data_IF_106312642324
#
_entry.id   IF_106312642324
#
_cell.length_a   1.000
_cell.length_b   1.000
_cell.length_c   1.000
_cell.angle_alpha   90.00
_cell.angle_beta   90.00
_cell.angle_gamma   90.00
#
_symmetry.space_group_name_H-M   'P 1'
#
loop_
_entity.id
_entity.type
_entity.pdbx_description
1 polymer ?
#
# COMPACT_ATOMS: atom_id res chain seq x y z
N UNK A 1 0.71 7.90 6.05
CA UNK A 1 -0.61 7.43 5.00
C UNK A 1 -0.55 6.25 4.69
N UNK A 2 -1.41 5.54 4.58
CA UNK A 2 -1.36 3.92 4.45
C UNK A 2 -2.24 3.35 3.88
N UNK A 3 -2.18 2.36 3.34
CA UNK A 3 -3.33 1.12 2.90
C UNK A 3 -2.62 -0.21 3.27
N UNK A 4 -3.76 -0.60 3.85
CA UNK A 4 -3.48 -2.42 4.51
C UNK A 4 -3.29 -3.45 3.78
N UNK A 5 -2.29 -4.10 4.08
CA UNK A 5 -1.79 -5.51 3.37
C UNK A 5 -2.63 -6.35 3.82
N UNK A 6 -2.51 -6.84 5.04
CA UNK A 6 -3.32 -7.69 6.11
C UNK A 6 -2.42 -9.14 5.90
N UNK A 7 -3.00 -10.24 6.54
CA UNK A 7 -1.74 -11.28 6.45
C UNK A 7 -3.03 -12.53 6.23
N UNK A 8 -2.10 -13.30 4.94
CA UNK A 8 -2.92 -14.36 4.54
C UNK A 8 -2.14 -16.17 4.83
N UNK A 9 -0.71 -15.68 5.79
CA UNK A 9 -0.41 -17.15 6.50
C UNK A 9 -0.59 -16.90 7.70
N UNK A 10 -1.93 -18.31 8.05
CA UNK A 10 -2.16 -18.64 9.53
C UNK A 10 -0.70 -18.96 10.69
N UNK A 11 0.17 -19.27 9.91
CA UNK A 11 1.41 -19.04 10.76
C UNK A 11 1.73 -18.38 11.74
N UNK A 12 1.93 -17.27 11.27
CA UNK A 12 2.24 -15.82 11.83
C UNK A 12 0.94 -15.56 12.85
N UNK A 13 0.17 -16.15 12.99
CA UNK A 13 -0.85 -14.93 14.15
C UNK A 13 -0.06 -15.48 15.74
N UNK A 14 1.17 -16.65 15.86
CA UNK A 14 1.86 -16.77 16.81
C UNK A 14 1.94 -15.37 17.25
N UNK A 15 2.51 -14.67 16.42
CA UNK A 15 3.12 -13.50 17.14
C UNK A 15 2.73 -12.15 17.48
N UNK A 16 1.21 -12.48 17.18
CA UNK A 16 0.45 -11.75 18.13
C UNK A 16 0.04 -12.18 19.40
N UNK A 17 0.14 -11.16 20.26
CA UNK A 17 0.62 -11.44 21.92
C UNK A 17 -0.09 -10.14 22.50
N UNK A 18 -0.67 -10.42 23.93
CA UNK A 18 -0.86 -9.14 23.98
C UNK A 18 0.37 -8.53 25.21
N UNK A 19 1.30 -9.46 25.58
CA UNK A 19 2.75 -9.05 25.97
C UNK A 19 3.70 -8.45 25.18
N UNK A 20 4.65 -7.49 25.44
CA UNK A 20 5.58 -6.74 24.37
C UNK A 20 4.78 -6.06 23.28
N UNK A 21 3.25 -5.78 23.26
CA UNK A 21 3.09 -5.57 21.74
C UNK A 21 2.43 -4.44 22.52
N UNK A 22 2.20 -3.27 21.36
CA UNK A 22 1.18 -2.12 21.44
C UNK A 22 0.69 -1.85 20.07
N UNK A 23 -0.77 -2.01 20.49
CA UNK A 23 -1.44 -2.20 19.13
C UNK A 23 -1.41 -0.73 18.22
N UNK A 24 -1.35 -1.44 16.83
CA UNK A 24 -0.78 -0.60 15.67
C UNK A 24 -1.49 1.02 15.74
N UNK A 25 -2.90 1.56 16.10
CA UNK A 25 -3.25 3.13 15.88
C UNK A 25 -3.00 3.40 17.45
N UNK A 26 -2.19 3.06 18.52
CA UNK A 26 -0.90 3.74 19.66
C UNK A 26 0.65 4.37 18.91
N UNK A 27 0.42 3.09 18.35
CA UNK A 27 1.83 3.12 17.48
C UNK A 27 2.00 4.28 16.50
N UNK A 28 1.08 4.31 15.86
CA UNK A 28 1.05 5.17 14.42
C UNK A 28 0.94 6.47 15.76
N UNK A 29 -0.16 6.65 16.64
CA UNK A 29 -0.14 8.24 17.07
C UNK A 29 1.49 8.83 17.91
N UNK A 30 2.04 7.95 18.35
CA UNK A 30 3.28 7.94 18.66
C UNK A 30 4.31 8.49 17.62
N UNK A 31 4.37 7.23 16.78
CA UNK A 31 5.73 7.88 15.36
C UNK A 31 4.67 9.46 15.15
N UNK A 32 3.87 9.45 14.99
CA UNK A 32 3.23 10.92 14.28
C UNK A 32 3.70 12.09 15.45
N UNK A 33 3.71 11.84 16.40
CA UNK A 33 4.25 13.11 17.02
C UNK A 33 5.65 13.57 17.85
N UNK A 34 6.48 12.24 17.89
CA UNK A 34 7.70 11.60 17.96
C UNK A 34 8.60 12.18 16.50
N UNK A 35 8.46 11.92 15.42
CA UNK A 35 9.27 11.25 14.51
C UNK A 35 9.17 13.11 14.16
N UNK A 36 10.79 13.11 13.42
CA UNK A 36 11.26 14.46 12.60
C UNK A 36 11.48 14.31 11.24
N UNK A 37 12.08 12.74 10.69
CA UNK A 37 12.04 12.04 9.42
C UNK A 37 11.67 11.57 9.48
N UNK A 38 11.22 10.85 8.01
CA UNK A 38 10.54 9.31 7.34
C UNK A 38 11.03 8.50 8.32
N UNK A 39 12.58 8.33 8.37
CA UNK A 39 13.06 7.15 9.16
C UNK A 39 13.49 7.02 10.32
N UNK A 40 13.01 8.10 11.10
CA UNK A 40 12.84 8.00 12.82
C UNK A 40 11.19 7.55 12.98
N UNK A 41 10.43 8.29 12.09
CA UNK A 41 8.82 7.49 12.18
C UNK A 41 8.95 5.91 11.95
N UNK A 42 9.72 5.60 10.95
CA UNK A 42 9.48 3.77 10.91
C UNK A 42 10.31 3.46 12.38
N UNK A 43 11.55 3.45 12.55
CA UNK A 43 12.14 3.33 13.92
C UNK A 43 11.21 3.42 15.26
N UNK A 44 10.34 4.57 15.42
CA UNK A 44 9.86 4.29 16.20
C UNK A 44 8.48 3.62 16.00
N UNK A 45 7.65 3.52 14.91
CA UNK A 45 6.44 2.39 14.50
C UNK A 45 6.61 1.03 14.59
N UNK A 46 7.47 0.70 14.60
CA UNK A 46 8.44 -0.82 14.53
C UNK A 46 8.46 -1.29 16.25
N UNK A 47 8.65 -0.29 17.05
CA UNK A 47 8.50 -1.50 18.34
C UNK A 47 7.24 -1.62 18.65
N UNK A 48 7.65 -2.49 19.61
CA UNK A 48 6.17 -3.69 20.00
C UNK A 48 5.62 -3.86 18.84
N UNK A 49 5.96 -4.06 17.58
CA UNK A 49 5.08 -4.75 16.46
C UNK A 49 3.41 -5.60 17.16
N UNK A 50 2.69 -5.23 17.06
CA UNK A 50 1.61 -6.39 17.35
C UNK A 50 1.30 -7.16 16.43
N UNK A 51 1.55 -6.67 15.34
CA UNK A 51 0.83 -7.62 14.06
C UNK A 51 -0.70 -7.24 13.67
N UNK A 52 -0.77 -6.37 14.39
CA UNK A 52 -2.18 -6.03 13.90
C UNK A 52 -2.61 -4.73 12.85
N UNK A 53 -3.56 -4.79 12.14
CA UNK A 53 -3.66 -3.61 11.25
C UNK A 53 -2.62 -3.53 10.28
N UNK A 54 -2.51 -4.94 9.77
CA UNK A 54 -0.75 -5.24 8.96
C UNK A 54 -0.84 -4.01 7.64
N UNK A 55 -0.12 -3.07 7.44
CA UNK A 55 -0.03 -2.04 6.41
C UNK A 55 1.24 -1.83 5.58
N UNK A 56 0.85 -0.85 4.14
CA UNK A 56 1.98 -0.67 4.03
C UNK A 56 1.89 1.30 4.05
N UNK A 57 2.67 1.73 4.93
CA UNK A 57 2.76 2.98 5.45
C UNK A 57 3.82 3.90 4.08
N UNK A 58 3.33 5.08 3.95
CA UNK A 58 4.36 5.85 3.13
C UNK A 58 4.43 6.97 3.71
N UNK A 59 5.59 7.67 4.40
CA UNK A 59 5.68 8.89 5.01
C UNK A 59 6.50 9.29 4.39
N UNK A 60 5.71 10.71 3.92
CA UNK A 60 6.11 11.67 2.84
C UNK A 60 7.23 13.05 3.74
N UNK A 61 7.98 12.98 3.85
CA UNK A 61 9.01 14.37 4.52
C UNK A 61 9.18 15.62 3.18
N UNK A 62 7.58 16.64 3.31
CA UNK A 62 8.50 17.79 2.48
C UNK A 62 9.39 18.46 2.90
N UNK A 63 9.80 18.52 3.96
CA UNK A 63 11.22 18.92 4.35
C UNK A 63 12.21 19.15 3.92
N UNK A 64 12.50 17.98 3.11
CA UNK A 64 13.34 17.46 2.16
C UNK A 64 13.00 17.48 0.60
N UNK A 65 11.43 18.22 0.00
CA UNK A 65 11.30 18.47 -1.24
C UNK A 65 11.92 19.93 -1.52
N UNK A 66 12.33 19.75 -2.48
CA UNK A 66 12.25 21.47 -2.67
C UNK A 66 11.91 21.30 -4.55
N UNK A 67 10.94 22.01 -4.99
CA UNK A 67 10.22 22.80 -6.04
C UNK A 67 11.11 23.22 -7.00
N UNK A 68 11.13 22.35 -8.16
CA UNK A 68 11.94 22.76 -9.43
C UNK A 68 13.14 21.98 -9.20
N UNK A 69 13.86 21.14 -8.02
CA UNK A 69 14.59 20.17 -8.07
C UNK A 69 14.49 19.09 -9.11
N UNK A 70 15.40 18.57 -9.83
CA UNK A 70 15.35 17.39 -10.66
C UNK A 70 15.57 16.41 -9.77
N UNK A 71 17.02 16.51 -9.04
CA UNK A 71 17.92 15.23 -8.34
C UNK A 71 17.06 14.64 -7.01
N UNK A 72 17.03 13.67 -6.81
CA UNK A 72 16.26 12.86 -5.69
C UNK A 72 17.50 13.58 -4.49
N UNK A 73 16.30 14.02 -3.53
CA UNK A 73 17.22 14.15 -2.10
C UNK A 73 16.90 12.79 -1.25
N UNK A 74 17.64 12.09 -0.52
CA UNK A 74 17.22 11.06 -0.16
C UNK A 74 16.48 11.65 1.22
N UNK A 75 15.24 10.54 1.67
CA UNK A 75 14.05 11.00 2.53
C UNK A 75 12.96 11.62 2.35
N UNK A 76 12.53 11.65 0.74
CA UNK A 76 11.25 12.14 0.75
C UNK A 76 10.53 11.31 0.90
N UNK A 77 10.52 10.24 0.50
CA UNK A 77 9.91 8.84 0.94
C UNK A 77 10.23 7.74 1.81
N UNK A 78 10.40 7.62 2.87
CA UNK A 78 9.72 6.35 3.35
C UNK A 78 8.89 5.37 3.76
N UNK A 79 9.25 3.50 3.07
CA UNK A 79 8.04 3.02 2.88
C UNK A 79 8.08 2.07 4.15
N UNK A 80 7.47 1.87 4.62
CA UNK A 80 7.48 0.68 5.85
C UNK A 80 6.14 0.02 5.41
N UNK A 81 6.32 -1.42 5.67
CA UNK A 81 5.39 -2.64 5.43
C UNK A 81 5.59 -3.57 6.85
N UNK A 82 4.26 -3.80 7.74
CA UNK A 82 4.59 -4.92 8.63
C UNK A 82 3.43 -5.84 8.33
N UNK A 83 3.84 -6.98 9.04
CA UNK A 83 3.00 -8.07 9.27
C UNK A 83 3.01 -8.78 10.46
N UNK A 84 3.26 -9.76 10.75
CA UNK A 84 2.96 -10.41 12.57
C UNK A 84 4.21 -11.08 12.71
N UNK A 85 5.22 -10.27 13.57
CA UNK A 85 6.63 -10.82 13.83
C UNK A 85 7.25 -10.01 12.38
N UNK A 86 7.67 -9.29 11.75
CA UNK A 86 7.94 -8.68 10.60
C UNK A 86 7.96 -6.77 10.21
N UNK A 87 8.38 -6.55 10.21
CA UNK A 87 8.70 -4.88 9.47
C UNK A 87 9.55 -4.95 8.66
N UNK A 88 9.59 -4.18 7.33
CA UNK A 88 10.49 -3.76 6.83
C UNK A 88 10.23 -2.40 6.22
N UNK A 89 11.43 -1.56 6.63
CA UNK A 89 11.73 -0.19 5.99
C UNK A 89 12.44 -0.11 4.99
N UNK A 90 12.26 0.96 3.69
CA UNK A 90 13.17 1.67 3.04
C UNK A 90 12.81 3.27 2.62
N UNK A 91 13.95 3.59 2.28
CA UNK A 91 13.90 4.96 1.28
C UNK A 91 13.34 4.71 -0.21
N UNK A 92 12.23 5.13 -0.55
CA UNK A 92 11.88 4.73 -2.06
C UNK A 92 11.86 6.05 -2.31
N UNK A 93 13.01 6.79 -2.33
CA UNK A 93 12.84 8.41 -2.85
C UNK A 93 13.21 8.07 -4.48
N UNK A 94 14.27 6.94 -4.61
CA UNK A 94 15.48 7.43 -5.84
C UNK A 94 13.79 6.77 -6.48
N UNK A 95 13.44 5.65 -6.55
CA UNK A 95 12.37 5.44 -7.33
C UNK A 95 10.96 5.99 -7.21
N UNK A 96 10.56 7.03 -6.33
CA UNK A 96 9.80 8.15 -6.68
C UNK A 96 10.25 8.96 -7.68
N UNK A 97 11.47 9.55 -7.58
CA UNK A 97 11.72 10.05 -8.97
C UNK A 97 11.81 9.55 -10.06
N UNK A 98 12.08 8.18 -10.10
CA UNK A 98 12.46 7.11 -11.68
C UNK A 98 11.43 7.00 -12.22
N UNK A 99 10.58 6.90 -11.18
CA UNK A 99 8.79 6.54 -11.83
C UNK A 99 7.83 7.53 -11.90
N UNK A 100 8.18 8.67 -11.29
CA UNK A 100 7.35 9.98 -11.33
C UNK A 100 6.29 9.49 -10.21
N UNK A 101 5.97 8.82 -9.47
CA UNK A 101 5.11 8.05 -8.69
C UNK A 101 5.30 6.93 -7.67
N UNK A 102 4.55 7.12 -6.61
CA UNK A 102 4.03 5.60 -5.79
C UNK A 102 2.79 5.45 -5.92
N UNK A 103 2.45 4.39 -6.18
CA UNK A 103 1.24 3.97 -5.29
C UNK A 103 0.75 2.75 -4.71
N UNK A 104 0.11 2.63 -3.92
CA UNK A 104 -0.08 1.32 -3.30
C UNK A 104 -1.80 1.06 -3.14
N UNK A 105 -2.00 -0.19 -3.16
CA UNK A 105 -3.83 -0.78 -3.50
C UNK A 105 -3.53 -1.90 -2.83
N UNK A 106 -3.51 -2.11 -1.51
CA UNK A 106 -3.70 -3.64 -0.60
C UNK A 106 -2.41 -4.53 -1.31
N UNK A 107 -1.91 -4.63 -1.63
CA UNK A 107 -0.50 -5.73 -2.04
C UNK A 107 0.76 -5.06 -1.63
N UNK A 108 1.52 -5.98 -0.67
CA UNK A 108 2.74 -5.14 -0.30
C UNK A 108 4.16 -5.41 -1.67
N UNK A 109 4.51 -4.49 -1.40
CA UNK A 109 5.72 -3.84 -2.17
C UNK A 109 7.11 -4.94 -2.30
N UNK A 110 7.50 -5.03 -0.98
CA UNK A 110 8.47 -5.54 -0.38
C UNK A 110 8.40 -7.34 -0.53
N UNK A 111 9.25 -7.63 -1.58
CA UNK A 111 8.86 -9.30 -1.89
C UNK A 111 9.11 -9.95 -0.71
N UNK A 112 10.08 -10.51 0.34
CA UNK A 112 9.75 -11.07 1.49
C UNK A 112 8.35 -10.96 2.45
N UNK A 113 7.90 -9.27 2.24
CA UNK A 113 6.53 -9.56 3.00
C UNK A 113 5.60 -10.00 2.44
N UNK A 114 5.76 -9.61 1.16
CA UNK A 114 4.65 -10.64 0.25
C UNK A 114 4.66 -11.99 0.13
N UNK A 115 6.15 -12.80 0.53
CA UNK A 115 5.76 -14.48 0.06
C UNK A 115 5.53 -14.53 1.45
N UNK A 116 6.27 -13.94 2.85
CA UNK A 116 5.69 -14.30 4.11
C UNK A 116 4.27 -14.44 4.77
N UNK A 117 3.65 -13.20 3.80
CA UNK A 117 2.18 -12.66 3.86
C UNK A 117 1.29 -13.80 3.35
N UNK A 118 1.90 -14.88 2.78
CA UNK A 118 1.18 -15.81 2.17
C UNK A 118 0.57 -15.83 0.79
N UNK A 119 0.70 -14.28 -0.05
CA UNK A 119 0.45 -13.85 -1.05
C UNK A 119 0.41 -15.00 -2.16
N UNK A 120 1.94 -15.28 -2.70
CA UNK A 120 1.91 -16.77 -3.58
C UNK A 120 0.86 -17.75 -3.56
N UNK A 121 0.57 -18.36 -2.22
CA UNK A 121 -0.57 -19.10 -2.72
C UNK A 121 -2.47 -18.80 -3.37
N UNK A 122 -2.21 -17.15 -2.92
CA UNK A 122 -3.86 -16.69 -3.61
C UNK A 122 -3.07 -16.55 -5.51
N UNK A 123 -2.00 -16.46 -5.46
CA UNK A 123 -1.52 -16.08 -6.86
C UNK A 123 -1.77 -17.12 -7.88
N UNK A 124 -1.40 -18.15 -7.14
CA UNK A 124 -1.65 -19.61 -7.57
C UNK A 124 -2.91 -20.08 -7.76
N UNK A 125 -3.94 -19.59 -6.90
CA UNK A 125 -5.33 -19.84 -6.96
C UNK A 125 -5.91 -18.85 -7.47
N UNK A 126 -5.94 -17.65 -7.58
CA UNK A 126 -6.97 -16.39 -8.15
C UNK A 126 -5.91 -15.48 -9.36
N UNK A 127 -4.49 -16.03 -9.64
CA UNK A 127 -3.89 -15.01 -10.52
C UNK A 127 -3.40 -13.86 -10.25
N UNK A 128 -3.31 -13.03 -11.63
CA UNK A 128 -2.79 -11.57 -11.17
C UNK A 128 -3.83 -10.92 -10.19
N UNK A 129 -4.53 -11.43 -9.63
CA UNK A 129 -5.41 -10.51 -8.49
C UNK A 129 -4.66 -10.05 -7.37
N UNK A 130 -3.90 -11.19 -7.36
CA UNK A 130 -2.60 -11.12 -5.91
C UNK A 130 -1.59 -10.52 -6.38
N UNK A 131 -0.90 -10.43 -7.46
CA UNK A 131 0.29 -10.26 -8.01
C UNK A 131 0.64 -8.16 -7.59
N UNK A 132 1.97 -7.64 -7.17
CA UNK A 132 1.50 -6.48 -7.04
C UNK A 132 1.73 -5.22 -8.36
N UNK A 133 2.30 -5.89 -9.59
CA UNK A 133 2.19 -5.42 -10.55
C UNK A 133 1.30 -5.53 -11.76
N UNK A 134 0.26 -6.56 -11.18
CA UNK A 134 -0.62 -6.72 -12.47
C UNK A 134 -2.19 -6.95 -11.78
N UNK A 135 -2.08 -5.96 -10.30
CA UNK A 135 -3.49 -6.24 -9.68
C UNK A 135 -4.20 -5.18 -10.64
N UNK A 136 -5.93 -5.33 -11.17
CA UNK A 136 -6.16 -3.79 -11.11
C UNK A 136 -5.92 -2.23 -10.93
N UNK A 137 -5.71 -1.92 -9.73
CA UNK A 137 -5.36 -0.92 -9.16
C UNK A 137 -4.02 -1.06 -9.86
N UNK A 138 -2.98 -1.20 -9.82
CA UNK A 138 -1.81 -1.38 -10.03
C UNK A 138 -1.66 -0.99 -11.59
N UNK A 139 -2.76 -1.10 -12.87
CA UNK A 139 -2.96 -1.22 -14.13
C UNK A 139 -3.21 -0.17 -14.39
N UNK A 140 -4.57 0.38 -13.49
CA UNK A 140 -5.14 1.79 -13.76
C UNK A 140 -3.92 2.53 -13.38
N UNK A 141 -3.56 2.67 -12.06
CA UNK A 141 -1.98 3.72 -12.26
C UNK A 141 -1.15 4.17 -13.21
N UNK A 142 -0.48 2.63 -13.18
CA UNK A 142 0.78 2.91 -14.41
C UNK A 142 -0.14 3.34 -15.79
N UNK A 143 -1.17 3.59 -16.12
CA UNK A 143 -2.12 3.85 -17.14
C UNK A 143 -2.20 5.43 -17.05
N UNK A 144 -2.98 5.98 -15.97
CA UNK A 144 -3.33 7.14 -16.03
C UNK A 144 -2.37 8.24 -14.85
N UNK A 145 -1.51 7.60 -14.21
CA UNK A 145 -0.48 8.68 -12.81
C UNK A 145 -0.04 9.87 -13.91
N UNK A 146 0.26 9.54 -15.09
CA UNK A 146 0.85 10.57 -15.70
C UNK A 146 0.14 11.69 -16.18
N UNK A 147 -1.55 11.15 -16.15
CA UNK A 147 -2.74 12.49 -16.28
C UNK A 147 -3.05 13.64 -15.10
N UNK A 148 -2.18 13.22 -14.12
CA UNK A 148 -2.32 14.09 -13.14
C UNK A 148 -1.31 14.95 -13.17
N UNK A 149 -1.82 16.41 -13.20
CA UNK A 149 -0.77 17.58 -13.57
C UNK A 149 -1.38 18.68 -12.74
N UNK A 150 -2.52 18.05 -11.31
CA UNK A 150 -3.27 19.51 -10.87
C UNK A 150 -4.10 18.84 -9.61
N UNK A 151 -4.07 19.67 -8.38
CA UNK A 151 -5.07 18.68 -7.48
C UNK A 151 -6.70 18.14 -8.17
N UNK A 152 -7.08 18.76 -9.04
CA UNK A 152 -8.32 18.91 -9.36
C UNK A 152 -7.98 17.07 -10.07
N UNK A 153 -7.25 17.06 -11.11
CA UNK A 153 -6.68 15.52 -11.68
C UNK A 153 -6.36 14.49 -11.00
N UNK A 154 -5.91 14.86 -9.77
CA UNK A 154 -5.45 14.01 -8.78
C UNK A 154 -6.84 13.18 -7.90
N UNK A 155 -8.03 14.75 -7.76
CA UNK A 155 -8.65 14.23 -7.31
C UNK A 155 -9.87 12.98 -8.26
N UNK A 156 -9.38 13.76 -9.42
CA UNK A 156 -10.51 13.04 -10.14
C UNK A 156 -9.94 11.35 -10.73
N UNK A 157 -9.01 11.25 -10.44
CA UNK A 157 -8.04 9.92 -10.55
C UNK A 157 -8.36 8.83 -9.00
N UNK A 158 -8.15 9.79 -7.97
CA UNK A 158 -8.58 9.00 -7.04
C UNK A 158 -9.77 9.02 -6.76
N UNK A 159 -11.05 9.63 -7.38
CA UNK A 159 -12.23 9.10 -7.37
C UNK A 159 -12.81 8.31 -8.67
N UNK A 160 -11.81 7.69 -9.51
CA UNK A 160 -11.87 6.84 -10.78
C UNK A 160 -13.16 5.61 -10.41
N UNK A 161 -14.11 5.40 -10.34
CA UNK A 161 -14.82 4.67 -11.00
C UNK A 161 -15.02 3.44 -12.03
N UNK A 162 -15.13 2.41 -12.33
CA UNK A 162 -15.13 1.32 -13.34
C UNK A 162 -16.70 2.04 -13.95
N UNK A 163 -16.39 2.20 -15.43
CA UNK A 163 -17.81 2.60 -16.47
C UNK A 163 -18.21 1.60 -16.71
N UNK A 164 -19.75 1.37 -16.98
CA UNK A 164 -20.52 0.26 -17.30
C UNK A 164 -19.79 -1.14 -18.34
N UNK A 165 -19.40 -0.26 -19.29
CA UNK A 165 -18.26 -1.08 -20.30
C UNK A 165 -17.59 -1.51 -19.95
N UNK A 166 -16.72 -1.08 -18.56
CA UNK A 166 -15.31 -1.86 -18.20
C UNK A 166 -15.88 -3.34 -16.97
N UNK A 167 -17.58 -2.87 -16.86
CA UNK A 167 -18.00 -4.12 -15.81
C UNK A 167 -18.23 -5.41 -16.81
N UNK A 168 -18.53 -5.28 -18.23
CA UNK A 168 -19.29 -6.15 -19.30
C UNK A 168 -17.57 -6.86 -19.72
N UNK A 169 -16.68 -6.09 -19.23
CA UNK A 169 -15.15 -6.74 -19.74
C UNK A 169 -14.68 -7.85 -19.40
N UNK A 170 -15.55 -9.41 -19.65
CA UNK A 170 -14.86 -10.66 -18.85
C UNK A 170 -13.57 -10.99 -18.61
N UNK A 171 -12.51 -10.05 -19.65
CA UNK A 171 -11.14 -10.44 -19.60
C UNK A 171 -10.59 -9.03 -18.96
N UNK A 172 -11.17 -7.98 -18.40
CA UNK A 172 -10.75 -6.83 -17.58
C UNK A 172 -10.25 -7.09 -16.36
N UNK A 173 -9.31 -7.02 -15.82
CA UNK A 173 -8.92 -6.84 -14.44
C UNK A 173 -9.36 -5.63 -13.74
N UNK A 174 -9.71 -4.42 -14.57
CA UNK A 174 -9.96 -3.35 -14.21
C UNK A 174 -10.88 -2.84 -13.16
N UNK A 175 -10.91 -3.79 -11.85
CA UNK A 175 -11.66 -3.19 -10.30
C UNK A 175 -11.17 -1.93 -10.34
N UNK A 176 -12.02 -0.97 -9.73
CA UNK A 176 -11.84 0.49 -9.86
C UNK A 176 -10.84 1.25 -8.45
N UNK A 177 -10.02 2.29 -8.07
CA UNK A 177 -9.86 2.51 -7.38
C UNK A 177 -10.37 3.02 -6.44
N UNK A 178 -11.54 4.01 -6.69
CA UNK A 178 -12.95 4.04 -5.43
C UNK A 178 -13.60 2.59 -5.58
N UNK A 179 -13.92 1.84 -4.91
CA UNK A 179 -14.60 0.88 -4.70
C UNK A 179 -15.90 1.45 -3.91
N UNK A 180 -17.15 0.89 -4.54
CA UNK A 180 -18.52 1.10 -4.19
C UNK A 180 -18.78 -0.46 -4.14
N UNK A 181 -19.14 -0.59 -2.80
CA UNK A 181 -19.60 -2.40 -2.99
C UNK A 181 -21.42 -2.22 -2.91
N UNK A 182 -21.70 -1.21 -2.10
CA UNK A 182 -23.20 -1.44 -2.61
C UNK A 182 -23.95 -1.23 -3.59
N UNK A 183 -23.11 -1.32 -5.14
CA UNK A 183 -23.71 -1.17 -6.46
C UNK A 183 -23.33 -2.70 -6.74
N UNK A 184 -24.85 -3.58 -6.98
CA UNK A 184 -24.40 -5.01 -7.02
C UNK A 184 -23.63 -5.30 -8.28
N UNK A 185 -22.32 -5.35 -8.16
CA UNK A 185 -21.34 -6.34 -9.07
C UNK A 185 -21.75 -7.77 -9.26
N UNK A 186 -22.45 -8.09 -10.27
CA UNK A 186 -22.91 -9.50 -10.59
C UNK A 186 -21.63 -10.51 -11.11
N UNK A 187 -22.45 -11.87 -9.77
CA UNK A 187 -21.16 -12.82 -9.44
C UNK A 187 -20.91 -12.35 -8.02
N UNK A 188 -22.17 -13.13 -7.17
CA UNK A 188 -22.00 -14.04 -5.96
C UNK A 188 -20.89 -15.05 -5.80
N UNK A 189 -19.62 -14.83 -5.78
CA UNK A 189 -18.72 -16.05 -5.45
C UNK A 189 -19.55 -17.72 -4.94
N UNK A 190 -19.74 -18.24 -5.81
CA UNK A 190 -20.34 -19.63 -5.34
C UNK A 190 -19.50 -20.04 -3.54
N UNK A 191 -20.66 -20.33 -2.94
CA UNK A 191 -19.95 -20.67 -1.62
C UNK A 191 -19.08 -22.24 -1.47
#
# INVERSE_FOLDING_TARGET
METTIGNNNNKLWKFIKPDNSVLEWLRNIVANRLARTGAEWATIFEKFNSGTYNNQWMIVDYKTFVPGMVAPQRGLLAVLEQIPGMVITADMTKLLYQEGYWASYNVPYFQDIFNTSGLPALVQKYGDWFTYEKTPRAQIFRRNQTLIRDMDSMIRLMRLQPTPEWRKCHRCPLRSQSCKRDIPLWGSLPA
#
